data_IF_879326827955
#
_entry.id   IF_879326827955
#
_cell.length_a   1.000
_cell.length_b   1.000
_cell.length_c   1.000
_cell.angle_alpha   90.00
_cell.angle_beta   90.00
_cell.angle_gamma   90.00
#
_symmetry.space_group_name_H-M   'P 1'
#
loop_
_entity.id
_entity.type
_entity.pdbx_description
1 polymer ?
#
# COMPACT_ATOMS: atom_id res chain seq x y z
N UNK A 1 4.73 -21.01 5.15
CA UNK A 1 4.22 -20.77 4.03
C UNK A 1 4.72 -19.90 3.11
N UNK A 2 4.92 -19.43 1.47
CA UNK A 2 5.64 -18.23 1.17
C UNK A 2 4.78 -17.11 0.94
N UNK A 3 5.57 -15.92 1.21
CA UNK A 3 5.13 -14.65 0.99
C UNK A 3 4.25 -14.54 -0.65
N UNK A 4 3.27 -13.55 -0.47
CA UNK A 4 3.29 -12.19 -1.63
C UNK A 4 3.84 -11.01 -1.39
N UNK A 5 3.39 -10.31 -2.67
CA UNK A 5 3.95 -9.06 -2.75
C UNK A 5 3.26 -8.44 -2.57
N UNK A 6 2.93 -6.51 -2.15
CA UNK A 6 2.49 -5.49 -2.45
C UNK A 6 3.38 -4.69 -3.37
N UNK A 7 3.15 -4.58 -4.33
CA UNK A 7 3.95 -3.25 -4.92
C UNK A 7 2.96 -1.80 -5.38
N UNK A 8 3.79 -1.03 -4.95
CA UNK A 8 3.05 0.45 -4.81
C UNK A 8 3.19 1.69 -5.43
N UNK A 9 2.57 2.14 -6.78
CA UNK A 9 3.29 2.99 -7.28
C UNK A 9 2.11 4.34 -6.68
N UNK A 10 2.46 5.30 -5.99
CA UNK A 10 1.71 6.38 -5.52
C UNK A 10 1.91 7.62 -6.13
N UNK A 11 0.97 8.40 -6.57
CA UNK A 11 1.51 9.70 -6.75
C UNK A 11 0.96 11.34 -6.25
N UNK A 12 1.87 11.69 -5.56
CA UNK A 12 2.73 12.24 -5.69
C UNK A 12 3.55 11.48 -4.60
N UNK A 13 3.17 11.19 -3.22
CA UNK A 13 3.60 10.38 -2.21
C UNK A 13 2.87 9.76 -1.23
N UNK A 14 3.35 8.82 -0.63
CA UNK A 14 2.36 8.58 0.39
C UNK A 14 2.71 7.70 1.34
N UNK A 15 2.72 7.79 3.04
CA UNK A 15 3.15 7.18 4.25
C UNK A 15 2.24 5.75 4.18
N UNK A 16 2.47 4.76 3.91
CA UNK A 16 2.18 3.79 4.14
C UNK A 16 1.59 2.86 5.27
N UNK A 17 0.33 2.84 5.57
CA UNK A 17 0.18 1.50 6.50
C UNK A 17 -0.96 0.54 5.98
N UNK A 18 -0.34 -0.49 6.87
CA UNK A 18 -0.96 -2.34 6.67
C UNK A 18 -1.68 -2.15 8.46
N UNK A 19 -3.01 -2.48 7.96
CA UNK A 19 -3.60 -2.92 9.50
C UNK A 19 -3.59 -1.74 10.39
N UNK A 20 -3.43 -0.47 9.96
CA UNK A 20 -2.90 0.52 10.76
C UNK A 20 -1.87 0.81 11.69
N UNK A 21 -1.22 -0.11 10.66
CA UNK A 21 0.62 -0.02 11.26
C UNK A 21 1.07 0.63 9.96
N UNK A 22 2.52 1.56 10.65
CA UNK A 22 3.09 2.28 9.32
C UNK A 22 3.96 0.83 9.33
N UNK A 23 4.13 1.35 7.84
CA UNK A 23 4.79 0.09 7.29
C UNK A 23 6.20 0.97 6.63
N UNK A 24 6.32 1.91 5.47
CA UNK A 24 7.24 2.44 4.74
C UNK A 24 6.57 3.72 4.12
N UNK A 25 7.19 4.82 3.39
CA UNK A 25 6.82 5.91 2.57
C UNK A 25 7.21 5.79 0.99
N UNK A 26 6.06 5.81 0.33
CA UNK A 26 6.82 5.94 -1.29
C UNK A 26 7.03 7.08 -1.75
N UNK A 27 7.97 7.07 -2.81
CA UNK A 27 8.20 5.87 -3.78
C UNK A 27 8.77 4.50 -2.89
N UNK A 28 8.61 3.42 -3.13
CA UNK A 28 9.10 1.85 -2.66
C UNK A 28 10.36 1.14 -3.79
N UNK A 29 11.45 1.51 -3.11
CA UNK A 29 12.77 0.82 -3.87
C UNK A 29 12.57 -0.96 -4.47
N UNK A 30 11.59 -1.18 -3.52
CA UNK A 30 10.59 -2.72 -3.61
C UNK A 30 9.21 -3.14 -3.39
N UNK A 31 8.80 -4.42 -3.77
CA UNK A 31 7.29 -4.79 -3.12
C UNK A 31 7.76 -4.87 -1.67
N UNK A 32 6.50 -4.65 -1.40
CA UNK A 32 6.17 -5.14 0.64
C UNK A 32 6.31 -6.34 0.23
N UNK A 33 6.90 -7.76 0.83
CA UNK A 33 6.51 -8.86 1.49
C UNK A 33 5.71 -9.04 2.23
N UNK A 34 4.52 -9.75 2.19
CA UNK A 34 3.35 -10.16 3.22
C UNK A 34 2.92 -11.68 2.99
N UNK A 35 3.05 -11.91 4.29
CA UNK A 35 1.81 -13.03 4.39
C UNK A 35 1.15 -13.02 3.34
N UNK A 36 0.56 -14.24 3.11
CA UNK A 36 -0.92 -14.40 2.67
C UNK A 36 -1.91 -14.37 3.28
N UNK A 37 -3.30 -13.80 2.87
CA UNK A 37 -4.07 -13.14 3.81
C UNK A 37 -4.28 -11.82 3.38
N UNK A 38 -5.58 -11.08 4.36
CA UNK A 38 -6.39 -10.34 3.89
C UNK A 38 -5.39 -8.46 4.49
N UNK A 39 -5.56 -7.42 4.19
CA UNK A 39 -4.97 -6.75 4.89
C UNK A 39 -5.46 -5.16 4.21
N UNK A 40 -6.03 -4.07 5.37
CA UNK A 40 -6.21 -3.18 5.24
C UNK A 40 -4.87 -2.17 4.59
N UNK A 41 -5.22 -1.49 3.85
CA UNK A 41 -3.82 -0.48 2.88
C UNK A 41 -4.31 0.70 3.08
N UNK A 42 -3.66 1.24 3.98
CA UNK A 42 -3.97 2.98 3.91
C UNK A 42 -2.95 3.75 3.12
N UNK A 43 -3.26 4.97 2.78
CA UNK A 43 -2.06 5.64 2.08
C UNK A 43 -2.52 7.35 2.70
N UNK A 44 -1.18 7.88 3.45
CA UNK A 44 -1.51 9.55 3.75
C UNK A 44 -0.36 10.16 3.35
N UNK A 45 -1.07 11.38 2.93
CA UNK A 45 -0.18 12.58 2.76
C UNK A 45 -0.80 13.61 3.28
N UNK A 46 -0.16 14.57 3.85
CA UNK A 46 -0.50 15.45 4.97
C UNK A 46 -1.67 16.63 3.29
N UNK A 47 -0.97 16.85 2.35
CA UNK A 47 -2.14 18.03 1.71
C UNK A 47 -3.45 16.77 0.96
N UNK A 48 -3.29 15.44 1.01
CA UNK A 48 -4.23 14.68 -0.15
C UNK A 48 -5.22 13.84 1.45
N UNK A 49 -6.37 13.41 0.72
CA UNK A 49 -7.28 12.85 1.18
C UNK A 49 -6.46 11.06 1.47
N UNK A 50 -6.80 10.92 2.62
CA UNK A 50 -6.48 9.62 3.42
C UNK A 50 -7.28 8.20 2.22
N UNK A 51 -6.65 7.15 0.82
CA UNK A 51 -6.77 6.46 -0.04
C UNK A 51 -7.00 5.41 1.02
N UNK A 52 -8.12 4.43 0.92
CA UNK A 52 -7.94 3.25 1.60
C UNK A 52 -8.29 2.23 0.79
N UNK A 53 -8.27 0.96 0.81
CA UNK A 53 -8.43 -0.22 0.67
C UNK A 53 -8.24 -1.55 0.94
N UNK A 54 -9.14 -2.56 1.02
CA UNK A 54 -9.15 -3.72 1.91
C UNK A 54 -8.29 -4.49 0.51
N UNK A 55 -7.31 -5.11 0.58
CA UNK A 55 -6.32 -5.92 -0.15
C UNK A 55 -6.00 -7.39 0.13
N UNK A 56 -6.05 -8.48 -0.73
CA UNK A 56 -5.62 -10.07 -0.52
C UNK A 56 -4.38 -10.39 -1.44
N UNK A 57 -3.66 -10.70 -0.28
CA UNK A 57 -2.38 -11.08 -0.89
C UNK A 57 -2.51 -12.68 -1.00
N UNK A 58 -1.66 -13.07 -2.15
CA UNK A 58 -1.67 -14.74 -2.42
C UNK A 58 -0.24 -15.14 -2.38
N UNK A 59 -0.21 -16.20 -2.07
CA UNK A 59 1.27 -16.77 -2.01
C UNK A 59 2.06 -16.95 -3.50
N UNK A 60 3.02 -16.11 -3.26
CA UNK A 60 4.41 -16.10 -4.72
C UNK A 60 3.21 -15.61 -6.03
N UNK A 61 2.63 -14.46 -5.21
CA UNK A 61 1.83 -13.23 -6.48
C UNK A 61 2.30 -11.73 -5.70
N UNK A 62 2.59 -10.78 -7.14
CA UNK A 62 2.75 -9.72 -6.49
C UNK A 62 1.48 -8.89 -7.09
N UNK A 63 0.98 -8.23 -5.97
CA UNK A 63 -0.78 -7.35 -6.24
C UNK A 63 0.26 -5.96 -6.52
N UNK A 64 -0.63 -5.79 -7.79
CA UNK A 64 -0.05 -4.12 -7.93
C UNK A 64 -1.20 -3.09 -7.55
N UNK A 65 -1.04 -1.80 -6.96
CA UNK A 65 -1.86 -0.72 -7.09
C UNK A 65 -0.83 0.26 -7.55
N UNK A 66 -1.45 1.26 -8.48
CA UNK A 66 -1.09 2.44 -8.98
C UNK A 66 -2.41 3.45 -8.56
N UNK A 67 -2.11 4.71 -7.51
CA UNK A 67 -2.68 5.48 -6.68
C UNK A 67 -2.35 6.40 -7.01
N UNK A 68 -3.53 7.55 -7.73
CA UNK A 68 -3.46 8.70 -7.50
C UNK A 68 -4.20 9.31 -6.62
N UNK A 69 -3.37 10.22 -5.39
CA UNK A 69 -3.90 10.74 -4.55
C UNK A 69 -4.91 12.22 -4.62
N UNK A 70 -5.90 12.42 -4.01
CA UNK A 70 -6.86 13.70 -4.33
C UNK A 70 -6.56 14.02 -3.24
N UNK A 71 -6.23 15.75 -3.77
CA UNK A 71 -6.09 17.01 -2.65
C UNK A 71 -7.43 17.37 -1.74
N UNK A 72 -7.03 17.24 -0.69
CA UNK A 72 -8.09 17.91 0.30
C UNK A 72 -8.80 18.93 0.00
N UNK A 73 -9.93 19.31 0.06
CA UNK A 73 -10.87 20.25 -0.45
C UNK A 73 -10.17 21.93 0.51
#
# INVERSE_FOLDING_TARGET
QQEGFLALQVSPWARVFINGRFYETTPLEKPIALAPGRYQLELIHEAYQTWRDSIEITPRQILRRDVKLVAKP
#
